data_IF_952565545616
#
_entry.id   IF_952565545616
#
_cell.length_a   1.000
_cell.length_b   1.000
_cell.length_c   1.000
_cell.angle_alpha   90.00
_cell.angle_beta   90.00
_cell.angle_gamma   90.00
#
_symmetry.space_group_name_H-M   'P 1'
#
loop_
_entity.id
_entity.type
_entity.pdbx_description
1 polymer ?
#
# COMPACT_ATOMS: atom_id res chain seq x y z
N UNK A 1 11.70 -27.18 -6.57
CA UNK A 1 10.98 -26.27 -7.43
C UNK A 1 12.04 -25.13 -8.15
N UNK A 2 12.47 -24.41 -6.19
CA UNK A 2 13.47 -23.19 -6.23
C UNK A 2 14.67 -22.87 -7.27
N UNK A 3 15.05 -23.67 -7.76
CA UNK A 3 16.30 -24.37 -8.98
C UNK A 3 16.22 -23.78 -10.46
N UNK A 4 15.05 -24.25 -10.70
CA UNK A 4 14.68 -23.54 -12.51
C UNK A 4 15.23 -22.17 -12.72
N UNK A 5 15.27 -22.39 -14.02
CA UNK A 5 15.98 -20.94 -14.01
C UNK A 5 14.86 -19.79 -14.43
N UNK A 6 13.50 -20.27 -14.43
CA UNK A 6 12.64 -19.15 -14.88
C UNK A 6 12.47 -18.54 -13.04
N UNK A 7 12.16 -19.41 -12.18
CA UNK A 7 12.16 -18.83 -10.77
C UNK A 7 13.39 -18.10 -10.57
N UNK A 8 15.03 -18.33 -10.91
CA UNK A 8 15.80 -17.61 -10.29
C UNK A 8 15.99 -16.27 -11.36
N UNK A 9 15.21 -16.83 -12.60
CA UNK A 9 15.02 -15.14 -12.94
C UNK A 9 14.29 -13.96 -12.62
N UNK A 10 13.23 -14.51 -12.01
CA UNK A 10 12.07 -13.74 -11.71
C UNK A 10 12.46 -13.31 -9.90
N UNK A 11 13.18 -13.51 -9.38
CA UNK A 11 14.40 -12.91 -7.98
C UNK A 11 13.45 -13.07 -7.05
N UNK A 12 13.01 -14.26 -6.38
CA UNK A 12 12.27 -15.07 -5.21
C UNK A 12 12.00 -14.10 -4.13
N UNK A 13 13.12 -13.10 -3.74
CA UNK A 13 12.94 -12.25 -2.48
C UNK A 13 11.81 -11.53 -2.65
N UNK A 14 11.39 -10.75 -3.82
CA UNK A 14 10.82 -9.33 -4.12
C UNK A 14 9.70 -10.44 -4.74
N UNK A 15 9.35 -11.37 -4.56
CA UNK A 15 8.34 -12.36 -5.10
C UNK A 15 7.69 -12.49 -3.36
N UNK A 16 8.29 -12.32 -2.50
CA UNK A 16 8.09 -13.24 -1.46
C UNK A 16 7.66 -11.64 -0.45
N UNK A 17 8.79 -10.69 -0.84
CA UNK A 17 7.88 -9.45 -0.16
C UNK A 17 6.29 -8.98 -0.89
N UNK A 18 6.56 -8.47 -2.28
CA UNK A 18 4.44 -9.07 -2.92
C UNK A 18 3.83 -9.65 -2.00
N UNK A 19 4.26 -11.09 -1.63
CA UNK A 19 3.26 -11.77 -0.96
C UNK A 19 2.97 -11.32 0.42
N UNK A 20 3.96 -11.17 1.04
CA UNK A 20 3.83 -10.44 2.18
C UNK A 20 3.38 -9.30 2.44
N UNK A 21 3.43 -8.25 1.33
CA UNK A 21 2.60 -6.85 1.58
C UNK A 21 1.16 -6.86 1.63
N UNK A 22 0.79 -8.16 0.49
CA UNK A 22 -0.74 -8.60 0.32
C UNK A 22 -1.35 -9.13 1.32
N UNK A 23 -0.30 -9.95 1.59
CA UNK A 23 -1.03 -10.67 3.29
C UNK A 23 -1.52 -9.92 4.27
N UNK A 24 -0.24 -8.95 4.60
CA UNK A 24 -0.59 -8.03 5.93
C UNK A 24 -1.87 -6.79 5.31
N UNK A 25 -1.83 -6.44 3.82
CA UNK A 25 -3.47 -5.93 3.28
C UNK A 25 -4.35 -6.62 3.79
N UNK A 26 -4.40 -7.60 2.98
CA UNK A 26 -5.51 -8.90 3.44
C UNK A 26 -6.03 -8.97 4.72
N UNK A 27 -4.98 -9.09 5.73
CA UNK A 27 -5.46 -8.91 7.09
C UNK A 27 -5.84 -7.97 7.97
N UNK A 28 -5.76 -6.89 7.23
CA UNK A 28 -6.79 -5.52 7.23
C UNK A 28 -8.40 -5.72 7.65
N UNK A 29 -8.54 -6.24 6.72
CA UNK A 29 -9.95 -6.73 7.31
C UNK A 29 -10.44 -7.19 8.41
N UNK A 30 -9.83 -8.43 8.99
CA UNK A 30 -10.35 -8.30 10.67
C UNK A 30 -10.39 -7.32 10.98
N UNK A 31 -9.57 -6.51 11.30
CA UNK A 31 -9.87 -5.47 12.82
C UNK A 31 -10.93 -4.49 11.82
N UNK A 32 -11.15 -4.30 10.83
CA UNK A 32 -12.30 -3.56 10.16
C UNK A 32 -13.41 -4.36 10.60
N UNK A 33 -13.12 -5.40 10.30
CA UNK A 33 -14.95 -6.74 10.54
C UNK A 33 -15.40 -6.62 12.04
N UNK A 34 -14.63 -6.11 12.78
CA UNK A 34 -14.74 -6.16 14.19
C UNK A 34 -16.22 -5.11 14.54
N UNK A 35 -17.05 -5.02 15.47
CA UNK A 35 -18.21 -4.57 16.12
C UNK A 35 -18.41 -5.29 17.44
N UNK A 36 -19.63 -4.49 18.43
CA UNK A 36 -20.03 -5.10 19.50
C UNK A 36 -20.04 -6.56 19.32
N UNK A 37 -20.23 -6.86 20.87
CA UNK A 37 -20.28 -6.29 21.94
C UNK A 37 -18.61 -6.58 22.40
N UNK A 38 -17.54 -6.53 21.85
CA UNK A 38 -16.22 -6.14 21.65
C UNK A 38 -16.04 -4.70 22.77
N UNK A 39 -15.28 -4.96 23.51
CA UNK A 39 -14.73 -3.77 25.01
C UNK A 39 -14.58 -3.16 23.58
N UNK A 40 -15.13 -1.11 23.86
CA UNK A 40 -14.79 0.09 23.25
C UNK A 40 -13.28 0.14 22.68
N UNK A 41 -12.30 -0.48 24.49
CA UNK A 41 -10.96 -0.18 24.02
C UNK A 41 -10.45 -0.98 22.88
N UNK A 42 -10.69 -2.81 22.84
CA UNK A 42 -10.67 -3.25 21.48
C UNK A 42 -11.22 -2.72 20.09
N UNK A 43 -12.02 -2.57 20.24
CA UNK A 43 -12.61 -1.30 18.37
C UNK A 43 -11.54 -0.15 18.49
N UNK A 44 -11.15 0.50 19.43
CA UNK A 44 -10.06 1.83 19.42
C UNK A 44 -9.29 1.29 18.63
N UNK A 45 -8.37 0.21 19.42
CA UNK A 45 -7.47 -0.14 19.46
C UNK A 45 -7.74 -1.20 17.69
N UNK A 46 -8.82 -1.45 17.43
CA UNK A 46 -8.84 -2.39 15.86
C UNK A 46 -9.13 -1.23 15.01
N UNK A 47 -9.44 -0.07 15.10
CA UNK A 47 -9.60 1.12 14.47
C UNK A 47 -8.37 1.56 13.65
N UNK A 48 -7.61 2.14 14.59
CA UNK A 48 -6.24 1.95 14.24
C UNK A 48 -5.08 1.32 13.55
N UNK A 49 -5.37 -0.04 14.38
CA UNK A 49 -4.73 -1.06 13.43
C UNK A 49 -4.87 -1.40 11.85
N UNK A 50 -6.39 -1.32 11.50
CA UNK A 50 -6.59 -1.46 9.96
C UNK A 50 -5.89 -0.79 9.06
N UNK A 51 -5.11 0.84 9.70
CA UNK A 51 -5.35 1.53 8.86
C UNK A 51 -3.15 1.64 9.11
N UNK A 52 -3.02 1.12 10.04
CA UNK A 52 -1.71 0.52 10.03
C UNK A 52 -1.08 -0.19 8.98
N UNK A 53 -2.08 -1.52 9.45
CA UNK A 53 -1.82 -2.78 8.32
C UNK A 53 -2.09 -2.43 7.06
N UNK A 54 -3.33 -1.97 6.46
CA UNK A 54 -3.34 -1.06 5.28
C UNK A 54 -2.12 -0.60 4.83
N UNK A 55 -1.79 0.72 5.58
CA UNK A 55 -0.65 1.20 4.92
C UNK A 55 0.46 0.76 4.75
N UNK A 56 1.05 0.06 5.79
CA UNK A 56 2.53 -0.57 5.97
C UNK A 56 2.06 -2.21 4.35
N UNK A 57 0.92 -2.45 4.63
CA UNK A 57 0.57 -4.01 3.50
C UNK A 57 0.94 -3.19 2.46
N UNK A 58 0.01 -2.22 1.70
CA UNK A 58 0.44 -1.18 0.52
C UNK A 58 1.80 -0.82 -0.08
N UNK A 59 2.50 -0.32 0.92
CA UNK A 59 4.26 -0.06 0.71
C UNK A 59 5.00 -0.80 0.58
N UNK A 60 4.53 -1.86 0.86
CA UNK A 60 5.49 -3.23 1.14
C UNK A 60 5.31 -3.87 -0.07
N UNK A 61 4.01 -3.89 -0.83
CA UNK A 61 4.01 -4.63 -2.10
C UNK A 61 4.07 -3.76 -3.11
N UNK A 62 3.75 -2.57 -2.94
CA UNK A 62 4.02 -1.44 -3.77
C UNK A 62 6.24 -1.76 -4.18
N UNK A 63 6.17 -1.42 -3.26
CA UNK A 63 7.73 -1.31 -2.96
C UNK A 63 8.47 -1.94 -3.39
N UNK A 64 7.95 -3.53 -3.32
CA UNK A 64 8.60 -5.11 -4.27
C UNK A 64 8.64 -4.68 -6.19
N UNK A 65 7.26 -3.95 -6.08
CA UNK A 65 7.56 -4.06 -7.86
C UNK A 65 8.41 -2.78 -8.88
N UNK A 66 7.89 -1.71 -7.38
CA UNK A 66 8.87 -0.66 -7.81
C UNK A 66 10.60 -0.65 -7.73
N UNK A 67 10.75 -1.57 -7.34
CA UNK A 67 12.34 -2.37 -6.97
C UNK A 67 12.90 -2.76 -8.31
N UNK A 68 11.72 -4.02 -8.71
CA UNK A 68 12.11 -4.59 -9.73
C UNK A 68 12.07 -3.79 -11.06
N UNK A 69 11.34 -2.40 -11.78
CA UNK A 69 11.19 -1.86 -12.39
C UNK A 69 12.37 -1.23 -12.41
N UNK A 70 13.07 -0.54 -11.18
CA UNK A 70 13.74 0.64 -10.92
C UNK A 70 15.02 -0.23 -11.69
N UNK A 71 15.36 -1.71 -10.88
CA UNK A 71 16.16 -2.63 -11.54
C UNK A 71 16.84 -2.65 -12.94
N UNK A 72 15.55 -3.05 -13.57
CA UNK A 72 14.98 -3.39 -14.96
C UNK A 72 15.16 -2.06 -15.64
N UNK A 73 15.22 -1.27 -15.33
CA UNK A 73 15.54 0.44 -15.79
C UNK A 73 17.41 0.25 -15.85
N UNK A 74 17.40 0.48 -14.82
CA UNK A 74 19.15 0.55 -14.48
C UNK A 74 19.73 -0.23 -15.51
N UNK A 75 19.43 -1.79 -15.29
CA UNK A 75 19.44 -2.70 -16.28
C UNK A 75 20.03 -2.41 -17.74
N UNK A 76 18.27 -2.19 -17.97
CA UNK A 76 18.61 -1.83 -19.48
C UNK A 76 19.05 -0.50 -20.15
N UNK A 77 18.90 0.33 -19.49
CA UNK A 77 19.97 2.11 -19.95
C UNK A 77 21.25 1.90 -19.77
N UNK A 78 21.78 0.18 -19.24
CA UNK A 78 23.19 0.23 -18.85
C UNK A 78 23.54 -0.55 -19.98
N UNK A 79 22.74 -1.23 -20.14
CA UNK A 79 22.83 -2.20 -21.50
C UNK A 79 23.30 -1.50 -23.18
N UNK A 80 22.20 -0.34 -23.20
CA UNK A 80 22.75 0.35 -24.15
C UNK A 80 23.94 1.05 -24.49
N UNK A 81 24.55 1.24 -23.30
CA UNK A 81 25.83 1.33 -23.03
C UNK A 81 27.10 0.48 -23.21
N UNK A 82 26.85 -0.75 -23.61
CA UNK A 82 27.95 -1.83 -23.78
C UNK A 82 28.45 -2.08 -22.47
N UNK A 83 28.03 -1.88 -20.89
CA UNK A 83 28.78 -1.51 -19.67
C UNK A 83 27.91 -2.80 -18.96
N UNK A 84 28.58 -3.64 -18.52
CA UNK A 84 28.40 -4.99 -17.85
C UNK A 84 27.77 -4.41 -16.19
N UNK A 85 27.19 -4.18 -15.65
CA UNK A 85 27.25 -3.76 -14.32
C UNK A 85 26.25 -4.38 -13.31
N UNK A 86 26.62 -5.33 -12.32
CA UNK A 86 25.96 -5.63 -10.99
C UNK A 86 25.14 -5.26 -10.80
N UNK A 87 24.25 -4.79 -10.69
CA UNK A 87 23.02 -4.57 -10.10
C UNK A 87 22.68 -4.69 -8.64
N UNK A 88 23.32 -4.66 -7.47
CA UNK A 88 23.18 -5.31 -6.06
C UNK A 88 21.86 -4.94 -5.87
N UNK A 89 21.26 -6.10 -4.94
CA UNK A 89 19.97 -5.56 -4.65
C UNK A 89 19.82 -4.61 -3.48
N UNK A 90 20.70 -4.11 -2.67
CA UNK A 90 20.41 -3.43 -1.67
C UNK A 90 20.24 -1.88 -2.36
N UNK A 91 20.68 -1.63 -3.37
CA UNK A 91 20.05 -0.42 -4.34
C UNK A 91 18.60 0.08 -3.93
N UNK A 92 18.24 -0.77 -4.62
CA UNK A 92 16.60 -1.35 -4.60
C UNK A 92 15.68 -1.04 -3.64
N UNK A 93 16.63 -1.14 -2.20
CA UNK A 93 16.01 -1.06 -0.78
C UNK A 93 15.70 0.60 -0.60
N UNK A 94 16.63 1.10 -0.85
CA UNK A 94 16.94 2.39 -0.24
C UNK A 94 15.63 3.07 -0.81
N UNK A 95 14.84 3.32 -1.62
CA UNK A 95 13.43 4.09 -1.78
C UNK A 95 12.42 3.45 -1.23
N UNK A 96 12.90 2.26 -0.68
CA UNK A 96 11.56 1.61 0.00
C UNK A 96 11.68 2.13 1.33
N UNK A 97 12.72 2.10 2.14
CA UNK A 97 13.08 2.62 3.63
C UNK A 97 12.34 3.81 3.23
N UNK A 98 12.50 4.61 2.36
CA UNK A 98 12.58 5.67 2.46
C UNK A 98 10.70 5.94 2.73
N UNK A 99 10.32 5.22 2.05
CA UNK A 99 8.57 5.78 1.42
C UNK A 99 8.17 4.90 2.57
N UNK A 100 8.43 4.06 3.38
CA UNK A 100 8.27 3.12 4.60
C UNK A 100 8.43 4.19 5.80
N UNK A 101 9.39 4.80 6.02
CA UNK A 101 9.81 5.62 7.00
C UNK A 101 9.06 6.83 6.49
N UNK A 102 8.60 7.77 5.85
CA UNK A 102 7.42 8.31 5.92
C UNK A 102 6.09 8.11 6.42
N UNK A 103 5.68 6.82 5.65
CA UNK A 103 4.12 6.58 6.40
C UNK A 103 4.43 6.43 7.84
N UNK A 104 5.17 5.73 7.95
CA UNK A 104 5.37 5.30 9.89
C UNK A 104 5.63 6.40 10.14
N UNK A 105 6.28 7.65 10.02
CA UNK A 105 6.32 8.91 10.87
C UNK A 105 4.80 9.40 10.63
N UNK A 106 4.21 9.77 9.50
CA UNK A 106 2.44 10.14 9.72
C UNK A 106 1.71 8.97 10.58
N UNK A 107 2.17 8.14 10.40
CA UNK A 107 1.01 6.59 11.28
C UNK A 107 1.82 7.09 12.73
N UNK A 108 2.55 6.74 13.23
CA UNK A 108 3.10 7.10 14.51
C UNK A 108 2.31 8.68 14.79
N UNK A 109 2.79 9.94 14.37
CA UNK A 109 2.09 10.96 14.45
C UNK A 109 0.56 11.12 14.69
N UNK A 110 -0.24 10.51 13.52
CA UNK A 110 -1.47 10.65 14.02
C UNK A 110 -1.73 9.44 15.17
N UNK A 111 -1.31 8.34 15.42
CA UNK A 111 -1.07 7.72 16.73
C UNK A 111 -1.25 8.09 17.73
N UNK A 112 -0.18 9.20 18.04
CA UNK A 112 0.43 9.83 19.17
C UNK A 112 -0.51 11.20 19.13
N UNK A 113 -1.15 11.74 18.42
CA UNK A 113 -1.64 13.29 18.95
C UNK A 113 -3.30 12.99 18.57
N UNK A 114 -3.78 12.09 17.46
CA UNK A 114 -5.41 11.78 17.51
C UNK A 114 -6.14 10.76 17.26
N UNK A 115 -5.71 9.61 17.86
CA UNK A 115 -5.97 8.25 17.93
C UNK A 115 -7.81 8.01 17.52
N UNK A 116 -7.58 7.42 16.35
CA UNK A 116 -9.62 6.72 15.84
C UNK A 116 -9.65 6.46 17.11
N UNK A 117 -11.37 6.70 17.32
CA UNK A 117 -12.17 6.07 18.47
C UNK A 117 -13.14 5.47 17.61
N UNK A 118 -13.59 4.39 18.02
CA UNK A 118 -14.68 3.98 17.58
C UNK A 118 -15.79 5.00 18.38
N UNK A 119 -17.00 5.14 17.40
CA UNK A 119 -18.42 5.51 17.96
C UNK A 119 -19.07 5.03 17.13
N UNK A 120 -20.33 5.07 18.43
CA UNK A 120 -21.83 4.37 17.78
C UNK A 120 -22.58 6.17 16.94
N UNK A 121 -22.78 5.95 15.94
CA UNK A 121 -23.65 7.38 15.39
C UNK A 121 -25.28 6.73 15.31
N UNK A 122 -26.00 7.33 15.83
CA UNK A 122 -27.44 6.79 16.01
C UNK A 122 -28.20 7.19 14.33
N UNK A 123 -28.80 6.54 13.96
CA UNK A 123 -29.63 7.35 12.71
C UNK A 123 -31.04 8.13 13.24
N UNK A 124 -31.18 8.41 12.41
CA UNK A 124 -32.46 9.65 12.61
C UNK A 124 -34.07 8.48 12.64
N UNK A 125 -33.87 7.68 12.41
CA UNK A 125 -34.77 6.20 12.20
C UNK A 125 -34.99 6.59 13.84
N UNK A 126 -36.51 7.00 14.25
CA UNK A 126 -36.63 6.86 16.26
C UNK A 126 -37.82 6.28 16.09
N UNK A 127 -38.53 5.52 16.36
CA UNK A 127 -39.79 5.16 17.17
C UNK A 127 -40.97 5.77 17.83
N UNK A 128 -42.13 5.30 18.09
CA UNK A 128 -43.30 6.06 18.23
C UNK A 128 -42.91 6.64 20.45
N UNK A 129 -41.90 5.72 20.23
CA UNK A 129 -41.47 6.77 21.95
C UNK A 129 -40.21 7.38 21.99
N UNK A 130 -39.49 7.71 20.67
CA UNK A 130 -38.11 8.76 20.46
C UNK A 130 -37.15 8.22 20.63
N UNK A 131 -36.91 6.71 20.40
CA UNK A 131 -35.44 5.92 21.00
C UNK A 131 -34.99 5.45 19.15
N UNK A 132 -33.76 5.95 18.97
CA UNK A 132 -33.16 5.12 17.91
C UNK A 132 -33.34 3.68 17.38
N UNK A 133 -33.78 3.62 16.48
CA UNK A 133 -33.69 2.09 16.13
C UNK A 133 -32.49 1.47 15.57
N UNK A 134 -31.92 2.49 14.20
CA UNK A 134 -31.13 1.58 13.86
C UNK A 134 -29.55 2.97 14.26
N UNK A 135 -28.21 2.24 14.72
CA UNK A 135 -27.38 2.92 14.52
C UNK A 135 -26.38 1.94 14.10
N UNK A 136 -24.89 2.82 13.18
CA UNK A 136 -23.97 2.16 12.67
C UNK A 136 -22.95 2.40 13.53
N UNK A 137 -21.75 1.84 13.50
CA UNK A 137 -20.16 2.17 13.68
C UNK A 137 -19.34 2.64 12.84
N UNK A 138 -18.81 3.34 13.83
CA UNK A 138 -17.94 4.30 12.58
C UNK A 138 -16.32 4.34 13.57
N UNK A 139 -15.12 4.79 12.94
CA UNK A 139 -13.94 5.10 13.41
C UNK A 139 -14.14 6.07 12.91
N UNK A 140 -13.93 7.47 14.16
CA UNK A 140 -13.21 9.13 13.97
C UNK A 140 -12.86 9.23 14.58
N UNK A 141 -12.05 10.49 14.51
CA UNK A 141 -10.64 11.01 15.48
C UNK A 141 -11.33 12.60 14.56
N UNK A 142 -10.23 13.63 15.52
CA UNK A 142 -10.54 15.24 15.25
C UNK A 142 -9.33 14.84 14.56
N UNK A 143 -9.66 15.91 13.36
CA UNK A 143 -8.41 16.44 11.92
C UNK A 143 -8.11 14.93 11.58
N UNK A 144 -8.85 14.03 10.97
CA UNK A 144 -8.52 12.74 10.79
C UNK A 144 -8.27 13.11 9.22
N UNK A 145 -8.78 13.50 8.81
CA UNK A 145 -9.10 14.13 6.88
C UNK A 145 -7.32 14.63 6.84
N UNK A 146 -7.07 15.37 7.82
CA UNK A 146 -5.52 15.57 7.50
C UNK A 146 -4.42 14.71 7.06
N UNK A 147 -4.27 13.71 8.23
CA UNK A 147 -3.78 12.40 7.82
C UNK A 147 -3.72 11.75 7.05
N UNK A 148 -5.63 11.51 6.43
CA UNK A 148 -5.74 10.33 5.35
C UNK A 148 -5.31 11.14 4.18
N UNK A 149 -5.99 12.55 4.24
CA UNK A 149 -4.54 13.65 2.95
C UNK A 149 -3.07 13.38 2.76
N UNK A 150 -2.35 13.12 3.63
CA UNK A 150 -1.32 13.49 3.90
C UNK A 150 -0.54 12.04 3.42
N UNK A 151 -1.07 11.19 4.20
CA UNK A 151 -0.88 9.38 3.94
C UNK A 151 -1.08 9.23 1.68
N UNK A 152 -2.13 9.22 1.23
CA UNK A 152 -2.59 9.55 0.06
C UNK A 152 -2.20 10.53 -0.99
N UNK A 153 -1.15 11.75 -0.57
CA UNK A 153 -0.46 12.35 -1.40
C UNK A 153 1.00 11.68 -1.47
N UNK A 154 1.33 11.26 0.06
CA UNK A 154 2.96 10.37 -0.35
C UNK A 154 3.11 9.33 -0.68
N UNK A 155 1.62 8.39 -0.70
CA UNK A 155 1.09 6.87 -1.69
C UNK A 155 1.17 7.31 -2.88
N UNK A 156 0.28 8.41 -3.65
CA UNK A 156 -0.32 8.78 -4.85
C UNK A 156 1.29 9.03 -5.62
N UNK A 157 1.90 10.36 -4.88
CA UNK A 157 3.33 10.57 -5.69
C UNK A 157 4.02 10.06 -6.19
N UNK A 158 4.33 8.53 -5.15
CA UNK A 158 5.20 7.45 -5.76
C UNK A 158 4.54 6.63 -6.76
N UNK A 159 3.78 6.41 -6.62
CA UNK A 159 2.49 5.47 -7.56
C UNK A 159 2.65 6.25 -8.71
N UNK A 160 2.21 7.44 -9.27
CA UNK A 160 2.88 8.20 -10.40
C UNK A 160 4.05 8.35 -10.84
N UNK A 161 5.11 8.32 -9.88
CA UNK A 161 6.22 8.85 -10.05
C UNK A 161 7.13 7.21 -10.48
N UNK A 162 6.31 6.13 -10.47
CA UNK A 162 6.05 4.58 -10.58
C UNK A 162 5.91 4.56 -12.15
N UNK A 163 4.66 4.71 -12.46
CA UNK A 163 4.07 4.80 -13.60
C UNK A 163 5.12 5.79 -14.61
N UNK A 164 5.33 6.87 -14.10
CA UNK A 164 6.39 7.71 -15.42
C UNK A 164 7.77 6.72 -15.40
N UNK A 165 7.79 6.14 -14.10
CA UNK A 165 8.94 5.41 -14.84
C UNK A 165 8.85 3.98 -15.57
N UNK A 166 7.55 3.48 -15.01
CA UNK A 166 7.21 2.79 -16.29
C UNK A 166 6.83 2.93 -17.79
N UNK A 167 5.68 4.30 -17.74
CA UNK A 167 6.06 4.42 -19.35
C UNK A 167 7.63 4.65 -19.68
N UNK A 168 8.63 4.99 -19.33
CA UNK A 168 9.40 5.32 -19.70
C UNK A 168 10.57 4.36 -20.10
N UNK A 169 10.39 2.80 -19.13
CA UNK A 169 10.60 1.22 -19.52
C UNK A 169 9.72 1.22 -20.98
N UNK A 170 8.84 1.43 -21.64
CA UNK A 170 8.21 1.00 -22.45
C UNK A 170 9.13 1.08 -23.91
N UNK A 171 10.35 1.60 -24.18
CA UNK A 171 11.10 1.55 -25.30
C UNK A 171 12.01 0.36 -25.24
N UNK A 172 12.05 -0.09 -24.37
CA UNK A 172 12.98 -1.39 -24.04
C UNK A 172 12.25 -3.05 -25.09
N UNK A 173 13.21 -3.77 -25.45
CA UNK A 173 12.40 -4.78 -26.30
C UNK A 173 12.12 -5.90 -25.45
N UNK A 174 10.51 -5.95 -25.68
CA UNK A 174 9.95 -7.13 -24.75
C UNK A 174 10.25 -8.56 -24.27
N UNK A 175 11.47 -9.04 -25.03
CA UNK A 175 12.29 -9.99 -25.08
C UNK A 175 12.18 -10.76 -23.61
N UNK A 176 11.64 -10.40 -22.68
CA UNK A 176 11.41 -10.38 -21.13
C UNK A 176 10.41 -10.32 -20.92
N UNK A 177 9.43 -11.23 -20.97
CA UNK A 177 7.95 -10.79 -20.97
C UNK A 177 7.56 -10.39 -19.46
N UNK A 178 8.73 -10.63 -18.45
CA UNK A 178 8.38 -9.91 -16.56
C UNK A 178 8.02 -8.59 -17.20
N UNK A 179 8.71 -7.27 -17.80
CA UNK A 179 8.18 -6.03 -17.99
C UNK A 179 6.95 -5.31 -18.12
N UNK A 180 6.50 -6.45 -18.96
CA UNK A 180 5.09 -5.76 -19.34
C UNK A 180 3.92 -6.22 -18.53
N UNK A 181 4.12 -7.29 -17.33
CA UNK A 181 3.24 -8.06 -16.13
C UNK A 181 3.44 -6.58 -14.98
N UNK A 182 4.94 -6.08 -14.96
CA UNK A 182 5.24 -5.55 -14.27
C UNK A 182 4.36 -3.97 -14.38
N UNK A 183 4.58 -3.63 -15.75
CA UNK A 183 3.93 -2.24 -16.21
C UNK A 183 2.21 -2.42 -16.41
N UNK A 184 1.80 -3.47 -16.31
CA UNK A 184 0.80 -3.72 -16.18
C UNK A 184 -0.28 -3.22 -14.28
N UNK A 185 0.62 -3.49 -13.72
CA UNK A 185 0.20 -4.08 -12.58
C UNK A 185 0.72 -2.46 -11.88
N UNK A 186 1.72 -1.90 -12.61
CA UNK A 186 1.14 -0.23 -12.30
C UNK A 186 0.57 0.67 -12.64
N UNK A 187 0.07 -0.13 -13.88
CA UNK A 187 -1.10 0.99 -14.40
C UNK A 187 -2.29 0.35 -13.55
N UNK A 188 -2.57 -0.56 -13.34
CA UNK A 188 -3.47 -0.95 -12.48
C UNK A 188 -3.66 -0.43 -10.80
N UNK A 189 -2.63 0.02 -11.00
CA UNK A 189 -2.32 0.54 -9.24
C UNK A 189 -2.95 1.83 -9.15
N UNK A 190 -2.71 2.37 -10.10
CA UNK A 190 -2.88 4.01 -10.84
C UNK A 190 -4.27 3.75 -10.84
N UNK A 191 -4.57 3.18 -11.47
CA UNK A 191 -6.70 2.98 -11.92
C UNK A 191 -7.12 2.76 -10.52
N UNK A 192 -6.78 1.88 -9.56
CA UNK A 192 -7.36 2.05 -8.57
C UNK A 192 -6.88 2.81 -7.24
N UNK A 193 -6.15 3.67 -7.48
CA UNK A 193 -6.08 4.47 -6.54
C UNK A 193 -6.83 6.32 -6.93
N UNK A 194 -7.01 5.80 -8.19
CA UNK A 194 -7.90 7.27 -8.56
C UNK A 194 -9.21 6.71 -8.43
N UNK A 195 -9.92 5.84 -9.00
CA UNK A 195 -11.63 4.89 -8.74
C UNK A 195 -11.46 4.91 -7.30
N UNK A 196 -10.78 4.88 -5.87
CA UNK A 196 -10.56 4.46 -5.19
C UNK A 196 -10.97 5.51 -3.78
N UNK A 197 -10.03 6.95 -4.30
CA UNK A 197 -9.99 8.13 -3.84
C UNK A 197 -11.79 8.84 -3.71
N UNK A 198 -12.49 8.79 -4.56
CA UNK A 198 -13.64 9.70 -4.31
C UNK A 198 -15.08 8.38 -3.83
N UNK A 199 -14.89 7.34 -3.11
CA UNK A 199 -15.57 6.52 -2.96
C UNK A 199 -15.51 6.34 -1.39
#
# INVERSE_FOLDING_TARGET
YRKRSVIKAGQPTFLNMLCCGTFIMGASVIPMSLQEPISEYGLDVACMSTIWLLSIGFVTAFSALFCKLWRLNKVMKKSKSFRRVKVEAQDALYPFAILLTLNVIVLSTWTATTPLKWRRVPLDSVDHFGRTLESYGMCSGENEVMFYVALLVINLSAVVFANWQSYLARKHPTEFNESFYISIAMASQLEAAVLGVPV
#
